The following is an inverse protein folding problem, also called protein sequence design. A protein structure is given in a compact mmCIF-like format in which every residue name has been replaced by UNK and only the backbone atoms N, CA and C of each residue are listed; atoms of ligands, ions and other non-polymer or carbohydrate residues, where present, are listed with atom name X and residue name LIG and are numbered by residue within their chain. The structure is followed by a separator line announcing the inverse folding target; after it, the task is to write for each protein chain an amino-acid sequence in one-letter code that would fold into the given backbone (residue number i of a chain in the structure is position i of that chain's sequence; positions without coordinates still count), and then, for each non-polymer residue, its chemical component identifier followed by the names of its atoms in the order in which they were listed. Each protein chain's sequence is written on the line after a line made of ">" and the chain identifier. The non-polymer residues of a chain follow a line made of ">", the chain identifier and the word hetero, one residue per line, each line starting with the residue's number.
data_IF_772179409620
#
_entry.id   IF_772179409620
#
_cell.length_a   1.000
_cell.length_b   1.000
_cell.length_c   1.000
_cell.angle_alpha   90.00
_cell.angle_beta   90.00
_cell.angle_gamma   90.00
#
_symmetry.space_group_name_H-M   'P 1'
#
loop_
_entity.id
_entity.type
_entity.pdbx_description
1 polymer ?
#
# COMPACT_ATOMS: atom_id res chain seq x y z
N UNK A 1 26.28 -7.92 -11.19
CA UNK A 1 24.97 -8.14 -11.58
C UNK A 1 24.15 -6.79 -10.74
N UNK A 2 24.12 -5.27 -10.91
CA UNK A 2 23.57 -4.73 -10.25
C UNK A 2 21.94 -3.76 -10.79
N UNK A 3 21.28 -5.27 -10.49
CA UNK A 3 19.83 -4.71 -10.69
C UNK A 3 19.79 -3.63 -9.21
N UNK A 4 18.81 -2.56 -9.33
CA UNK A 4 17.74 -1.61 -8.66
C UNK A 4 16.49 -2.94 -8.44
N UNK A 5 16.32 -3.31 -7.16
CA UNK A 5 15.34 -4.15 -6.65
C UNK A 5 14.01 -3.21 -6.80
N UNK A 6 12.76 -3.77 -7.56
CA UNK A 6 11.83 -3.29 -7.68
C UNK A 6 10.56 -3.80 -6.76
N UNK A 7 9.87 -2.92 -6.35
CA UNK A 7 8.79 -3.12 -5.45
C UNK A 7 7.40 -3.38 -6.21
N UNK A 8 6.57 -4.35 -5.95
CA UNK A 8 5.50 -4.23 -6.78
C UNK A 8 4.44 -3.38 -5.82
N UNK A 9 3.78 -2.27 -6.25
CA UNK A 9 2.91 -1.62 -5.57
C UNK A 9 1.49 -1.60 -6.12
N UNK A 10 1.19 -2.11 -7.15
CA UNK A 10 -0.32 -2.19 -7.52
C UNK A 10 -0.24 -3.00 -8.49
N UNK A 11 -1.52 -3.97 -8.33
CA UNK A 11 -1.36 -4.94 -9.11
C UNK A 11 -2.69 -5.29 -9.57
N UNK A 12 -3.25 -6.06 -10.56
CA UNK A 12 -4.62 -6.32 -10.75
C UNK A 12 -4.59 -7.46 -11.58
N UNK A 13 -4.82 -8.30 -10.76
CA UNK A 13 -4.88 -10.39 -11.16
C UNK A 13 -6.13 -11.13 -11.19
N UNK A 14 -6.07 -11.15 -12.22
CA UNK A 14 -7.53 -12.09 -12.22
C UNK A 14 -7.44 -13.54 -12.82
N UNK A 15 -8.39 -14.20 -12.19
CA UNK A 15 -8.78 -15.89 -12.75
C UNK A 15 -9.93 -16.66 -12.70
N UNK A 16 -9.95 -17.86 -13.49
CA UNK A 16 -11.33 -18.66 -13.64
C UNK A 16 -12.66 -17.76 -14.05
N UNK A 17 -13.59 -17.93 -13.55
CA UNK A 17 -14.78 -17.29 -14.30
C UNK A 17 -15.79 -16.01 -13.35
N UNK A 18 -15.22 -16.53 -12.06
CA UNK A 18 -16.16 -15.81 -10.81
C UNK A 18 -16.04 -14.96 -10.09
N UNK A 19 -14.79 -13.91 -10.55
CA UNK A 19 -14.51 -12.91 -10.25
C UNK A 19 -13.07 -13.03 -9.57
N UNK A 20 -12.70 -13.85 -9.25
CA UNK A 20 -11.53 -14.11 -8.49
C UNK A 20 -10.24 -13.72 -8.87
N UNK A 21 -9.67 -12.70 -7.84
CA UNK A 21 -8.27 -12.05 -8.41
C UNK A 21 -7.32 -11.90 -6.56
N UNK A 22 -6.87 -11.47 -7.06
CA UNK A 22 -5.34 -10.77 -6.56
C UNK A 22 -5.21 -9.49 -6.66
N UNK A 23 -5.41 -8.44 -5.94
CA UNK A 23 -5.24 -6.76 -6.24
C UNK A 23 -4.52 -6.47 -5.32
N UNK A 24 -3.50 -5.50 -5.25
CA UNK A 24 -2.80 -4.80 -4.53
C UNK A 24 -2.98 -3.53 -4.91
N UNK A 25 -3.17 -2.84 -4.10
CA UNK A 25 -2.98 -0.79 -3.99
C UNK A 25 -2.28 -0.47 -3.05
N UNK A 26 -1.68 0.62 -3.01
CA UNK A 26 -0.74 1.04 -2.22
C UNK A 26 -0.93 2.97 -2.65
N UNK A 27 -1.11 3.22 -1.59
CA UNK A 27 -1.42 4.76 -1.07
C UNK A 27 0.04 5.08 -0.21
N UNK A 28 0.05 6.13 -0.33
CA UNK A 28 1.74 7.39 0.44
C UNK A 28 0.42 8.31 0.89
N UNK A 29 0.76 7.84 2.89
CA UNK A 29 0.33 9.03 3.63
C UNK A 29 1.55 9.75 3.93
N UNK A 30 1.46 11.37 3.83
CA UNK A 30 2.26 12.10 4.32
C UNK A 30 2.10 12.44 5.97
N UNK A 31 3.17 12.17 7.06
CA UNK A 31 2.64 12.51 8.12
C UNK A 31 2.85 13.74 9.04
N UNK A 32 3.63 14.76 7.80
CA UNK A 32 3.65 16.03 8.14
C UNK A 32 1.74 16.37 7.53
N UNK A 33 1.38 15.86 6.21
CA UNK A 33 0.54 16.87 5.72
C UNK A 33 -0.92 16.14 6.11
N UNK A 34 -0.73 15.13 6.36
CA UNK A 34 -1.94 14.08 6.72
C UNK A 34 -2.91 13.87 5.76
N UNK A 35 -1.98 13.87 4.11
CA UNK A 35 -2.69 13.69 2.82
C UNK A 35 -2.44 12.19 2.73
N UNK A 36 -3.15 11.22 1.73
CA UNK A 36 -3.38 10.21 1.01
C UNK A 36 -3.56 10.15 -0.39
N UNK A 37 -2.17 9.74 -0.87
CA UNK A 37 -2.47 9.68 -2.74
C UNK A 37 -2.21 8.35 -2.80
N UNK A 38 -2.79 8.08 -3.82
CA UNK A 38 -2.34 6.84 -4.56
C UNK A 38 -0.50 6.84 -5.27
N UNK A 39 0.03 6.02 -5.11
CA UNK A 39 1.56 6.13 -5.50
C UNK A 39 1.90 6.41 -6.61
N UNK A 40 1.45 6.31 -7.79
CA UNK A 40 1.62 6.56 -9.13
C UNK A 40 1.58 7.85 -9.43
N UNK A 41 1.04 8.62 -8.32
CA UNK A 41 0.90 10.23 -8.45
C UNK A 41 2.44 11.11 -8.28
N UNK A 42 2.67 9.94 -7.34
CA UNK A 42 4.64 10.21 -6.50
C UNK A 42 5.62 9.99 -7.29
N UNK A 43 5.34 8.96 -7.92
CA UNK A 43 6.86 7.95 -8.43
C UNK A 43 6.91 7.75 -9.85
N UNK A 44 7.80 7.64 -10.26
CA UNK A 44 7.98 6.99 -11.27
C UNK A 44 7.44 5.37 -11.74
N UNK A 45 6.38 5.06 -12.45
CA UNK A 45 6.31 3.33 -12.70
C UNK A 45 6.78 2.63 -13.27
N UNK A 46 7.10 1.50 -13.70
CA UNK A 46 7.15 0.74 -14.35
C UNK A 46 5.91 -0.19 -14.64
N UNK A 47 4.85 -0.61 -15.85
CA UNK A 47 3.80 -1.15 -16.21
C UNK A 47 4.31 -2.33 -17.00
N UNK A 48 3.66 -3.15 -16.58
CA UNK A 48 3.55 -4.43 -17.14
C UNK A 48 2.53 -5.27 -17.28
N UNK A 49 1.69 -5.27 -18.58
CA UNK A 49 0.66 -6.45 -18.74
C UNK A 49 0.72 -7.46 -19.80
N UNK A 50 0.15 -8.59 -19.02
CA UNK A 50 0.16 -9.80 -19.62
C UNK A 50 -1.03 -9.96 -19.66
N UNK A 51 -2.22 -9.44 -20.06
CA UNK A 51 -3.43 -9.91 -19.85
C UNK A 51 -3.51 -11.23 -21.08
N UNK A 52 -4.57 -11.70 -20.54
CA UNK A 52 -5.05 -12.73 -21.93
C UNK A 52 -6.73 -12.60 -22.08
N UNK A 53 -7.34 -13.25 -23.16
CA UNK A 53 -8.48 -13.54 -23.37
C UNK A 53 -9.82 -13.22 -22.54
N UNK A 54 -9.49 -13.64 -21.35
CA UNK A 54 -10.44 -13.83 -20.45
C UNK A 54 -9.99 -13.17 -18.73
N UNK A 55 -8.80 -13.03 -18.82
CA UNK A 55 -8.22 -12.62 -17.57
C UNK A 55 -7.11 -11.23 -17.59
N UNK A 56 -7.04 -10.46 -16.62
CA UNK A 56 -6.49 -9.17 -16.28
C UNK A 56 -5.33 -9.73 -15.64
N UNK A 57 -3.92 -9.70 -15.88
CA UNK A 57 -2.50 -9.64 -15.43
C UNK A 57 -1.98 -9.00 -15.21
N UNK A 58 -1.92 -7.07 -14.24
CA UNK A 58 -1.62 -6.27 -15.07
C UNK A 58 -0.45 -5.89 -13.60
N UNK A 59 0.69 -5.50 -13.65
CA UNK A 59 1.39 -5.12 -12.42
C UNK A 59 2.09 -3.65 -12.48
N UNK A 60 2.29 -2.69 -11.61
CA UNK A 60 3.05 -1.70 -11.47
C UNK A 60 4.09 -1.79 -10.48
N UNK A 61 5.43 -1.79 -11.01
CA UNK A 61 6.92 -1.99 -9.80
C UNK A 61 7.42 -0.51 -10.00
N UNK A 62 7.96 -0.09 -9.00
CA UNK A 62 8.50 0.88 -8.36
C UNK A 62 9.78 0.83 -7.73
N UNK A 63 11.27 0.98 -8.23
CA UNK A 63 12.39 0.81 -7.94
C UNK A 63 12.41 1.19 -6.46
N UNK A 64 13.36 0.70 -6.10
CA UNK A 64 13.49 0.98 -4.43
C UNK A 64 14.42 2.28 -4.39
N UNK A 65 15.27 2.78 -5.09
CA UNK A 65 16.32 4.06 -5.10
C UNK A 65 15.17 5.35 -5.36
N UNK A 66 13.88 4.71 -6.13
CA UNK A 66 12.66 6.06 -6.33
C UNK A 66 12.05 6.06 -5.41
N UNK A 67 11.40 5.07 -4.40
CA UNK A 67 10.83 5.07 -3.27
C UNK A 67 11.52 5.71 -2.08
N UNK A 68 12.79 5.66 -1.83
CA UNK A 68 13.64 6.44 -0.91
C UNK A 68 13.85 7.60 -1.41
N UNK A 69 14.35 8.15 -2.61
CA UNK A 69 14.44 9.15 -2.77
C UNK A 69 12.89 10.40 -2.84
N UNK A 70 12.01 10.17 -3.08
CA UNK A 70 10.84 11.11 -3.58
C UNK A 70 9.72 10.54 -1.93
N UNK A 71 10.20 9.57 -1.68
CA UNK A 71 9.27 8.74 -0.72
C UNK A 71 9.62 9.26 0.93
N UNK A 72 10.78 9.05 0.88
CA UNK A 72 11.38 9.05 2.57
C UNK A 72 10.67 9.62 3.78
N UNK A 73 10.46 9.18 4.82
CA UNK A 73 10.03 9.59 5.78
C UNK A 73 8.20 9.46 5.75
N UNK A 74 7.96 8.68 4.19
CA UNK A 74 6.55 9.26 4.17
C UNK A 74 6.17 7.13 4.59
N UNK A 75 4.42 7.01 4.72
CA UNK A 75 4.16 5.90 5.26
C UNK A 75 3.37 5.50 4.13
N UNK A 76 4.26 4.03 3.08
CA UNK A 76 2.97 3.30 2.30
C UNK A 76 1.90 2.17 3.10
N UNK A 77 0.54 2.91 2.47
CA UNK A 77 -0.49 1.32 3.02
C UNK A 77 -0.49 0.89 2.15
N UNK A 78 -0.11 -0.54 1.98
CA UNK A 78 -0.49 -1.47 1.20
C UNK A 78 -1.85 -2.38 1.31
N UNK A 79 -2.85 -2.72 0.78
CA UNK A 79 -3.79 -3.20 0.57
C UNK A 79 -3.89 -3.98 -0.37
N UNK A 80 -3.70 -5.33 0.16
CA UNK A 80 -3.77 -7.12 -0.17
C UNK A 80 -5.33 -7.31 -0.73
N UNK A 81 -6.48 -7.22 -1.33
CA UNK A 81 -7.26 -7.79 -1.78
C UNK A 81 -7.16 -9.07 -2.15
N UNK A 82 -7.60 -10.59 -1.78
CA UNK A 82 -7.18 -11.60 -1.73
C UNK A 82 -8.83 -12.32 -2.26
N UNK A 83 -9.34 -12.89 -3.49
CA UNK A 83 -10.45 -13.36 -3.50
C UNK A 83 -10.35 -14.62 -4.41
N UNK A 84 -10.94 -16.12 -3.44
CA UNK A 84 -10.89 -17.55 -4.20
C UNK A 84 -12.31 -17.30 -4.25
N UNK A 85 -12.97 -18.63 -5.10
CA UNK A 85 -13.95 -19.30 -5.21
C UNK A 85 -14.74 -18.98 -3.72
N UNK A 86 -14.01 -19.73 -2.90
CA UNK A 86 -14.63 -19.60 -1.81
C UNK A 86 -14.33 -19.23 -0.45
N UNK A 87 -13.69 -17.89 -0.62
CA UNK A 87 -12.71 -16.87 0.35
C UNK A 87 -12.18 -15.94 -0.02
N UNK A 88 -12.87 -14.50 0.50
CA UNK A 88 -12.01 -13.35 0.77
C UNK A 88 -11.23 -12.95 1.77
N UNK A 89 -10.23 -12.57 1.35
CA UNK A 89 -9.54 -11.99 2.69
C UNK A 89 -8.70 -10.45 2.17
N UNK A 90 -9.53 -9.29 2.93
CA UNK A 90 -8.59 -8.52 3.16
C UNK A 90 -7.36 -8.12 4.00
N UNK A 91 -6.26 -7.92 3.46
CA UNK A 91 -4.97 -7.60 4.42
C UNK A 91 -4.44 -6.05 4.32
N UNK A 92 -4.22 -5.53 5.38
CA UNK A 92 -3.65 -4.28 4.88
C UNK A 92 -2.16 -3.93 5.64
N UNK A 93 -1.70 -3.44 5.26
CA UNK A 93 0.02 -3.70 5.68
C UNK A 93 0.87 -2.16 5.66
N UNK A 94 1.52 -1.74 6.54
CA UNK A 94 1.96 -0.36 6.53
C UNK A 94 3.60 -0.16 6.51
N UNK A 95 4.14 0.29 5.49
CA UNK A 95 5.98 0.46 5.44
C UNK A 95 6.12 2.04 5.69
N UNK A 96 7.00 2.03 6.49
CA UNK A 96 8.01 3.12 6.67
C UNK A 96 9.08 3.27 5.73
N UNK A 97 9.06 4.44 4.76
CA UNK A 97 10.31 4.38 3.36
C UNK A 97 11.50 5.04 4.34
N UNK A 98 12.49 4.29 4.69
CA UNK A 98 13.90 4.44 5.17
C UNK A 98 14.90 5.24 4.02
N UNK A 99 16.16 5.49 4.65
CA UNK A 99 17.38 5.51 3.72
C UNK A 99 17.89 4.19 3.35
N UNK A 100 17.45 2.78 4.33
CA UNK A 100 18.11 1.86 4.12
C UNK A 100 16.97 0.83 3.16
N UNK A 101 15.55 1.11 3.20
CA UNK A 101 14.35 0.32 2.58
C UNK A 101 12.96 1.05 2.65
N UNK A 102 12.24 -0.51 2.97
CA UNK A 102 10.90 -0.30 3.41
C UNK A 102 11.15 -0.93 4.64
N UNK A 103 10.60 -0.53 5.79
CA UNK A 103 10.52 -0.93 7.41
C UNK A 103 8.81 -1.39 7.56
N UNK A 104 8.26 -2.37 7.86
CA UNK A 104 7.08 -2.82 7.88
C UNK A 104 6.77 -2.20 9.77
N UNK A 105 5.73 -0.99 9.74
CA UNK A 105 5.39 -0.80 10.85
C UNK A 105 4.21 -1.97 11.18
N UNK A 106 4.36 -2.01 12.87
CA UNK A 106 3.32 -2.30 13.80
C UNK A 106 1.80 -1.23 13.60
N UNK A 107 1.02 -2.17 12.67
CA UNK A 107 -0.62 -1.64 13.21
C UNK A 107 -1.57 -2.33 14.09
N UNK A 108 -1.90 -1.64 15.30
CA UNK A 108 -3.43 -2.24 15.22
C UNK A 108 -4.77 -1.89 14.44
N UNK A 109 -5.06 -3.12 13.62
CA UNK A 109 -6.02 -2.84 12.44
C UNK A 109 -6.77 -2.85 12.58
N UNK A 110 -8.26 -2.31 12.35
CA UNK A 110 -9.70 -2.99 12.34
C UNK A 110 -10.66 -2.19 13.62
N UNK A 111 -9.63 -1.22 14.30
CA UNK A 111 -10.21 -0.93 15.75
C UNK A 111 -11.68 -0.08 15.10
N UNK A 112 -12.23 0.42 15.66
CA UNK A 112 -13.71 0.90 15.93
C UNK A 112 -14.36 1.60 16.84
N UNK A 113 -14.80 3.19 16.73
CA UNK A 113 -15.17 4.25 17.24
C UNK A 113 -16.23 4.63 16.90
N UNK A 114 -16.71 6.15 17.06
CA UNK A 114 -18.06 6.53 16.65
C UNK A 114 -17.84 7.28 15.17
N UNK A 115 -16.91 7.55 14.75
CA UNK A 115 -16.31 7.38 13.20
C UNK A 115 -15.61 6.83 12.47
N UNK A 116 -16.17 5.29 12.59
CA UNK A 116 -15.83 4.37 12.07
C UNK A 116 -15.11 3.08 12.16
N UNK A 117 -14.37 2.30 11.13
CA UNK A 117 -13.41 1.60 11.35
C UNK A 117 -12.15 2.35 11.35
N UNK A 118 -10.89 2.47 11.63
CA UNK A 118 -9.53 2.64 12.09
C UNK A 118 -8.52 1.82 12.06
N UNK A 119 -7.05 2.38 11.69
CA UNK A 119 -6.04 1.54 12.03
C UNK A 119 -5.21 2.38 13.01
N UNK A 120 -4.45 2.04 13.96
CA UNK A 120 -3.92 3.01 14.49
C UNK A 120 -2.09 2.47 14.19
N UNK A 121 -1.01 3.34 13.70
CA UNK A 121 0.01 2.94 13.46
C UNK A 121 0.52 4.21 14.45
N UNK A 122 1.73 3.09 15.19
CA UNK A 122 2.84 3.48 16.15
C UNK A 122 4.14 4.27 15.24
N UNK A 123 4.50 5.31 15.15
CA UNK A 123 6.15 6.11 15.05
C UNK A 123 6.48 6.39 16.13
N UNK A 124 8.08 7.36 16.18
CA UNK A 124 8.68 7.22 17.35
C UNK A 124 8.01 8.55 18.19
N UNK A 125 7.52 9.54 17.72
CA UNK A 125 6.84 10.59 18.30
C UNK A 125 6.16 11.10 18.04
N UNK A 126 4.84 10.35 17.46
CA UNK A 126 3.65 9.88 17.26
C UNK A 126 2.49 9.00 16.96
N UNK A 127 1.15 9.00 16.79
CA UNK A 127 0.34 7.91 16.59
C UNK A 127 -0.47 8.81 15.12
N UNK A 128 -0.31 7.35 14.15
CA UNK A 128 -1.23 7.95 12.96
C UNK A 128 -2.49 6.95 13.22
N UNK A 129 -3.99 7.59 13.13
CA UNK A 129 -5.11 7.23 12.77
C UNK A 129 -5.40 6.93 11.19
N UNK A 130 -5.71 5.98 10.93
CA UNK A 130 -5.76 5.88 9.14
C UNK A 130 -7.03 5.32 9.42
N UNK A 131 -7.85 5.81 8.60
CA UNK A 131 -9.42 5.09 8.20
C UNK A 131 -9.69 5.20 6.81
N UNK A 132 -9.98 5.10 5.97
CA UNK A 132 -10.25 5.11 4.53
C UNK A 132 -9.90 6.37 3.85
N UNK A 133 -10.27 7.42 4.30
CA UNK A 133 -10.47 8.75 3.43
C UNK A 133 -9.94 10.08 4.65
N UNK A 134 -9.06 9.40 5.68
CA UNK A 134 -9.05 10.54 6.38
C UNK A 134 -7.43 10.20 7.49
N UNK A 135 -6.69 10.71 7.47
CA UNK A 135 -5.48 10.17 8.46
C UNK A 135 -5.56 11.88 9.36
N UNK A 136 -5.06 11.16 10.96
CA UNK A 136 -5.10 11.96 11.83
C UNK A 136 -4.04 11.51 12.78
N UNK A 137 -3.44 12.73 13.71
CA UNK A 137 -2.39 12.69 14.20
C UNK A 137 -2.38 12.77 15.85
N UNK A 138 -2.07 12.08 17.16
CA UNK A 138 -1.88 11.81 18.03
C UNK A 138 -0.09 12.07 18.18
N UNK A 139 -0.16 13.32 18.61
CA UNK A 139 1.25 13.55 19.29
C UNK A 139 1.86 12.99 20.71
N UNK A 140 2.75 12.04 21.17
CA UNK A 140 2.93 11.24 22.04
C UNK A 140 3.26 12.13 23.25
#
# INVERSE_FOLDING_TARGET
>A
MTGDDEVLVWQKDTWGSYGQHHNIYTFVIDPETLEVKPIYELVTTRYEKKDSSKNYHRFTYVKLSELKEKLRNKVLKMVDDHKSSRNRRVTVKYYLVTENGLEELKADQGLKDSNGFYDKIELDDRILIVRKDKVEVIKK
#
